data_IF_882722576537
#
_entry.id   IF_882722576537
#
_cell.length_a   1.000
_cell.length_b   1.000
_cell.length_c   1.000
_cell.angle_alpha   90.00
_cell.angle_beta   90.00
_cell.angle_gamma   90.00
#
_symmetry.space_group_name_H-M   'P 1'
#
loop_
_entity.id
_entity.type
_entity.pdbx_description
1 polymer ?
#
# COMPACT_ATOMS: atom_id res chain seq x y z
N UNK A 1 -12.06 -0.26 19.76
CA UNK A 1 -11.58 -1.49 20.36
C UNK A 1 -12.25 -2.61 19.31
N UNK A 2 -11.14 -3.32 19.00
CA UNK A 2 -11.49 -4.53 18.11
C UNK A 2 -12.87 -5.60 18.64
N UNK A 3 -13.41 -5.19 17.79
CA UNK A 3 -14.93 -6.85 17.81
C UNK A 3 -14.23 -7.85 18.51
N UNK A 4 -13.12 -8.46 18.37
CA UNK A 4 -12.97 -9.92 19.41
C UNK A 4 -12.31 -9.69 20.07
N UNK A 5 -12.06 -8.36 20.71
CA UNK A 5 -11.70 -8.03 22.42
C UNK A 5 -12.74 -7.44 23.20
N UNK A 6 -13.74 -6.88 22.67
CA UNK A 6 -15.23 -7.06 23.12
C UNK A 6 -15.88 -8.04 23.19
N UNK A 7 -15.58 -9.21 22.14
CA UNK A 7 -16.48 -10.68 22.26
C UNK A 7 -16.02 -11.11 23.53
N UNK A 8 -14.40 -11.29 23.46
CA UNK A 8 -13.83 -12.53 24.51
C UNK A 8 -13.94 -11.91 25.71
N UNK A 9 -13.52 -10.14 26.21
CA UNK A 9 -14.41 -9.90 27.14
C UNK A 9 -15.58 -10.30 28.09
N UNK A 10 -16.70 -10.44 27.12
CA UNK A 10 -18.42 -11.41 27.50
C UNK A 10 -17.98 -12.97 28.17
N UNK A 11 -17.15 -13.15 27.32
CA UNK A 11 -16.68 -14.72 27.87
C UNK A 11 -15.85 -14.92 28.58
N UNK A 12 -14.04 -14.12 29.13
CA UNK A 12 -13.56 -13.99 30.47
C UNK A 12 -12.43 -12.95 29.72
N UNK A 13 -11.95 -12.08 30.90
CA UNK A 13 -11.08 -10.64 30.71
C UNK A 13 -9.50 -11.33 30.66
N UNK A 14 -9.45 -12.62 31.10
CA UNK A 14 -8.24 -13.63 30.16
C UNK A 14 -7.86 -13.36 28.85
N UNK A 15 -9.21 -14.24 28.65
CA UNK A 15 -9.32 -14.17 26.96
C UNK A 15 -9.15 -13.09 26.01
N UNK A 16 -9.81 -12.12 26.57
CA UNK A 16 -9.60 -10.64 25.77
C UNK A 16 -8.12 -10.10 25.80
N UNK A 17 -7.45 -10.32 26.89
CA UNK A 17 -5.97 -10.01 27.11
C UNK A 17 -5.29 -10.62 25.54
N UNK A 18 -5.42 -11.80 25.71
CA UNK A 18 -5.08 -13.24 24.95
C UNK A 18 -5.16 -12.24 23.69
N UNK A 19 -6.15 -12.39 23.20
CA UNK A 19 -6.42 -12.00 21.96
C UNK A 19 -6.34 -10.05 21.59
N UNK A 20 -6.06 -9.61 22.27
CA UNK A 20 -4.97 -8.32 22.30
C UNK A 20 -4.01 -8.43 22.00
N UNK A 21 -3.21 -9.23 22.93
CA UNK A 21 -2.00 -9.79 22.32
C UNK A 21 -1.25 -10.30 21.30
N UNK A 22 -2.55 -11.17 21.00
CA UNK A 22 -2.70 -12.35 19.31
C UNK A 22 -2.75 -11.25 18.47
N UNK A 23 -3.38 -10.20 18.28
CA UNK A 23 -3.80 -9.00 17.07
C UNK A 23 -2.51 -8.10 17.68
N UNK A 24 -2.01 -8.05 18.16
CA UNK A 24 -0.53 -6.84 18.52
C UNK A 24 0.40 -7.86 17.56
N UNK A 25 0.91 -8.85 17.89
CA UNK A 25 1.47 -9.47 17.02
C UNK A 25 1.31 -9.33 15.37
N UNK A 26 -0.07 -9.74 15.18
CA UNK A 26 -0.41 -9.72 13.76
C UNK A 26 -0.25 -8.66 13.00
N UNK A 27 -0.52 -7.69 13.58
CA UNK A 27 -0.51 -6.27 13.33
C UNK A 27 0.39 -5.63 12.98
N UNK A 28 2.15 -5.91 13.88
CA UNK A 28 3.12 -5.68 13.87
C UNK A 28 3.97 -6.47 12.59
N UNK A 29 3.15 -7.36 12.29
CA UNK A 29 3.53 -8.22 10.65
C UNK A 29 2.93 -7.44 9.73
N UNK A 30 2.03 -6.82 9.62
CA UNK A 30 1.23 -6.59 8.35
C UNK A 30 1.85 -4.78 8.60
N UNK A 31 2.34 -4.38 9.97
CA UNK A 31 3.13 -3.28 9.61
C UNK A 31 4.26 -2.94 8.75
N UNK A 32 4.92 -4.05 9.02
CA UNK A 32 6.36 -4.47 8.70
C UNK A 32 6.21 -4.62 6.90
N UNK A 33 5.42 -5.58 6.79
CA UNK A 33 4.95 -5.94 5.32
C UNK A 33 4.76 -4.69 4.63
N UNK A 34 3.46 -3.89 4.63
CA UNK A 34 3.92 -3.28 4.22
C UNK A 34 4.39 -1.67 4.21
N UNK A 35 5.89 -1.53 5.10
CA UNK A 35 6.01 -0.62 4.95
C UNK A 35 7.62 -1.09 3.97
N UNK A 36 7.72 -2.64 3.79
CA UNK A 36 8.34 -2.92 3.00
C UNK A 36 8.31 -2.90 1.58
N UNK A 37 6.66 -3.41 1.34
CA UNK A 37 6.59 -2.80 -0.25
C UNK A 37 6.05 -1.80 -0.50
N UNK A 38 5.98 -0.73 0.36
CA UNK A 38 6.21 0.80 -0.34
C UNK A 38 7.87 1.10 -0.33
N UNK A 39 8.31 0.61 0.88
CA UNK A 39 9.92 0.96 0.71
C UNK A 39 10.76 0.12 -0.93
N UNK A 40 10.38 -0.74 -1.12
CA UNK A 40 10.83 -1.22 -2.08
C UNK A 40 10.33 -0.76 -3.47
N UNK A 41 8.86 -0.76 -3.53
CA UNK A 41 8.31 0.68 -4.89
C UNK A 41 9.02 1.82 -5.04
N UNK A 42 9.45 2.53 -3.82
CA UNK A 42 10.45 3.63 -3.65
C UNK A 42 11.82 3.41 -4.37
N UNK A 43 12.17 2.32 -4.24
CA UNK A 43 13.57 1.98 -4.74
C UNK A 43 13.44 1.48 -5.73
N UNK A 44 12.56 1.20 -6.58
CA UNK A 44 12.30 0.33 -7.94
C UNK A 44 11.61 1.23 -8.64
N UNK A 45 10.64 2.46 -8.50
CA UNK A 45 9.93 3.67 -9.07
C UNK A 45 10.49 4.78 -8.38
N UNK A 46 11.43 5.62 -8.27
CA UNK A 46 11.70 6.53 -7.67
C UNK A 46 10.77 8.17 -8.71
N UNK A 47 10.10 7.88 -9.34
CA UNK A 47 9.45 8.64 -9.76
C UNK A 47 8.01 8.60 -9.03
N UNK A 48 7.63 7.85 -8.50
CA UNK A 48 6.57 7.71 -7.59
C UNK A 48 6.53 8.84 -5.96
N UNK A 49 8.18 9.10 -5.57
CA UNK A 49 7.81 9.33 -4.11
C UNK A 49 7.83 11.12 -4.25
N UNK A 50 8.08 11.62 -5.47
CA UNK A 50 7.20 12.66 -5.53
C UNK A 50 5.51 13.10 -5.18
N UNK A 51 5.07 12.65 -6.22
CA UNK A 51 3.90 12.73 -6.04
C UNK A 51 3.12 11.95 -4.84
N UNK A 52 3.25 10.94 -4.42
CA UNK A 52 3.20 10.28 -2.95
C UNK A 52 2.69 11.56 -1.75
N UNK A 53 4.39 12.23 -1.68
CA UNK A 53 4.73 12.99 -0.97
C UNK A 53 3.82 14.34 -0.88
N UNK A 54 3.80 14.70 -2.03
CA UNK A 54 2.66 15.86 -2.15
C UNK A 54 0.99 15.59 -2.18
N UNK A 55 1.14 14.39 -2.09
CA UNK A 55 -0.37 13.84 -2.13
C UNK A 55 -0.83 13.74 -0.17
N UNK A 56 0.21 13.74 0.45
CA UNK A 56 -0.34 13.90 1.91
C UNK A 56 -0.76 15.28 2.22
N UNK A 57 0.46 16.57 1.44
CA UNK A 57 0.34 17.92 1.93
C UNK A 57 -1.48 18.31 1.48
N UNK A 58 -1.76 17.72 0.31
CA UNK A 58 -2.51 17.94 -0.53
C UNK A 58 -4.10 17.55 0.49
N UNK A 59 -3.99 16.10 1.57
CA UNK A 59 -4.68 15.72 1.87
C UNK A 59 -5.07 16.31 3.44
N UNK A 60 -3.78 16.60 3.59
CA UNK A 60 -4.09 18.01 5.13
C UNK A 60 -4.85 19.11 4.24
N UNK A 61 -4.36 19.95 3.37
CA UNK A 61 -5.22 21.26 2.87
C UNK A 61 -6.90 21.22 2.59
N UNK A 62 -6.79 19.55 1.68
CA UNK A 62 -8.59 19.60 1.62
C UNK A 62 -9.50 19.27 3.29
N UNK A 63 -8.61 18.15 3.80
CA UNK A 63 -9.34 18.43 5.55
C UNK A 63 -9.88 19.48 6.13
N UNK A 64 -8.30 20.04 5.88
CA UNK A 64 -8.86 21.67 6.54
C UNK A 64 -10.03 22.31 5.38
N UNK A 65 -10.10 22.20 4.64
CA UNK A 65 -11.54 23.24 3.66
C UNK A 65 -12.98 22.38 4.09
N UNK A 66 -12.68 21.02 4.17
CA UNK A 66 -14.21 20.23 4.40
C UNK A 66 -14.69 20.68 5.44
N UNK A 67 -13.75 20.39 6.20
CA UNK A 67 -13.89 20.25 7.90
C UNK A 67 -13.79 21.62 8.59
N UNK A 68 -12.70 22.33 8.50
CA UNK A 68 -12.97 23.90 8.82
C UNK A 68 -14.01 24.93 8.50
N UNK A 69 -13.56 24.95 6.81
CA UNK A 69 -14.55 25.63 5.81
C UNK A 69 -15.58 24.87 5.50
N UNK A 70 -16.27 23.66 5.49
CA UNK A 70 -17.52 23.46 5.50
C UNK A 70 -17.47 23.10 4.03
N UNK A 71 -17.30 22.76 2.66
CA UNK A 71 -16.93 23.16 1.69
C UNK A 71 -17.32 21.32 1.28
N UNK A 72 -18.37 21.58 -0.10
CA UNK A 72 -18.33 20.46 -0.14
C UNK A 72 -17.31 19.24 -0.88
N UNK A 73 -17.05 18.22 0.50
CA UNK A 73 -16.27 17.46 -0.34
C UNK A 73 -15.28 17.00 -1.93
N UNK A 74 -16.77 16.80 -2.65
CA UNK A 74 -16.38 16.63 -4.28
C UNK A 74 -15.58 17.23 -5.04
N UNK A 75 -15.67 18.56 -5.13
CA UNK A 75 -14.77 19.78 -5.63
C UNK A 75 -13.69 19.58 -5.42
N UNK A 76 -13.19 20.21 -3.82
CA UNK A 76 -12.11 20.15 -4.00
C UNK A 76 -10.86 19.01 -3.97
N UNK A 77 -11.61 17.39 -4.10
CA UNK A 77 -10.88 16.26 -4.46
C UNK A 77 -10.90 16.29 -5.58
N UNK A 78 -12.11 16.35 -6.21
CA UNK A 78 -11.16 16.53 -7.99
C UNK A 78 -10.47 17.26 -8.65
N UNK A 79 -9.89 18.08 -7.88
CA UNK A 79 -8.62 19.81 -8.08
C UNK A 79 -7.59 18.91 -7.36
N UNK A 80 -7.76 18.12 -6.38
CA UNK A 80 -6.75 17.23 -5.46
C UNK A 80 -5.95 16.32 -6.31
N UNK A 81 -6.78 15.40 -6.82
CA UNK A 81 -6.60 14.35 -7.60
C UNK A 81 -6.16 14.73 -9.28
N UNK A 82 -6.71 15.92 -9.76
CA UNK A 82 -6.04 16.80 -10.92
C UNK A 82 -4.21 17.37 -10.27
N UNK A 83 -4.38 17.33 -9.66
CA UNK A 83 -3.22 18.36 -9.16
C UNK A 83 -2.20 16.80 -8.26
N UNK A 84 -2.72 16.26 -8.31
CA UNK A 84 -1.87 14.13 -8.10
C UNK A 84 -1.44 14.04 -9.43
N UNK A 85 -1.94 14.31 -9.96
CA UNK A 85 -1.85 13.49 -11.88
C UNK A 85 -0.72 14.76 -12.20
N UNK A 86 -0.81 15.92 -11.97
CA UNK A 86 0.21 16.70 -12.62
C UNK A 86 1.46 16.46 -11.92
N UNK A 87 1.36 16.36 -10.81
CA UNK A 87 2.58 15.60 -10.05
C UNK A 87 3.04 14.19 -10.13
N UNK A 88 2.29 13.30 -10.38
CA UNK A 88 3.10 12.13 -11.15
C UNK A 88 3.58 12.89 -12.43
N UNK A 89 3.14 13.35 -13.43
CA UNK A 89 3.43 13.83 -14.53
C UNK A 89 5.06 14.46 -14.02
N UNK A 90 5.28 15.47 -13.27
CA UNK A 90 6.26 16.48 -12.61
C UNK A 90 7.34 14.97 -12.02
N UNK A 91 7.10 14.23 -11.75
CA UNK A 91 7.91 12.89 -11.22
C UNK A 91 8.66 12.40 -11.63
N UNK A 92 7.82 11.63 -13.46
CA UNK A 92 9.06 11.94 -14.16
C UNK A 92 9.98 12.33 -14.59
N UNK A 93 9.81 12.99 -14.66
CA UNK A 93 11.11 14.37 -14.46
C UNK A 93 11.94 14.42 -13.66
N UNK A 94 11.39 14.35 -12.36
CA UNK A 94 12.49 15.07 -11.33
C UNK A 94 12.12 13.65 -10.13
N UNK A 95 13.14 12.55 -10.85
CA UNK A 95 12.77 10.97 -9.95
C UNK A 95 13.65 11.25 -8.48
N UNK A 96 13.00 10.75 -7.20
CA UNK A 96 13.78 11.04 -5.96
C UNK A 96 14.19 9.59 -5.74
N UNK A 97 15.39 9.28 -5.45
CA UNK A 97 16.46 7.99 -5.67
C UNK A 97 17.16 9.03 -4.16
N UNK A 98 17.20 8.11 -3.19
CA UNK A 98 17.98 7.62 -2.27
C UNK A 98 19.42 6.67 -2.88
N UNK A 99 19.61 5.86 -3.59
CA UNK A 99 20.54 4.73 -4.00
C UNK A 99 21.40 5.21 -4.77
N UNK A 100 22.27 5.21 -4.50
CA UNK A 100 23.45 6.37 -5.59
C UNK A 100 24.77 6.65 -4.57
N UNK A 101 25.34 7.70 -5.36
CA UNK A 101 26.43 8.27 -4.77
C UNK A 101 25.69 10.11 -4.54
N UNK A 102 26.01 10.13 -3.21
CA UNK A 102 25.67 11.77 -3.07
C UNK A 102 26.94 12.05 -2.12
N UNK A 103 27.10 13.40 -3.35
CA UNK A 103 28.61 13.93 -2.42
C UNK A 103 27.42 15.21 -1.77
N UNK A 104 28.76 15.30 -0.71
CA UNK A 104 28.23 16.23 0.32
C UNK A 104 29.44 17.66 0.54
N UNK A 105 29.09 18.25 0.02
CA UNK A 105 30.29 19.95 -0.03
C UNK A 105 30.45 20.31 1.39
N UNK A 106 31.08 20.15 2.11
CA UNK A 106 31.19 20.51 3.61
C UNK A 106 32.24 21.18 3.59
N UNK A 107 32.72 22.63 4.09
CA UNK A 107 34.13 23.24 3.96
C UNK A 107 35.13 23.02 4.06
N UNK A 108 35.43 21.67 5.02
CA UNK A 108 36.71 21.45 4.93
C UNK A 108 36.53 19.56 3.77
N UNK A 109 35.78 18.83 3.69
CA UNK A 109 36.26 17.70 2.49
C UNK A 109 34.86 17.25 1.78
N UNK A 110 35.13 16.87 0.91
CA UNK A 110 34.03 16.15 0.23
C UNK A 110 33.79 14.57 0.84
N UNK A 111 33.14 14.40 1.01
CA UNK A 111 32.71 12.82 1.68
C UNK A 111 31.78 12.28 0.68
N UNK A 112 31.56 11.17 -0.18
CA UNK A 112 30.95 10.29 -0.30
C UNK A 112 30.15 9.45 0.20
N UNK A 113 29.17 9.80 -0.27
CA UNK A 113 28.62 9.02 0.71
C UNK A 113 27.76 7.46 -0.49
N UNK A 114 28.18 6.43 -0.72
CA UNK A 114 27.34 5.33 -1.76
C UNK A 114 26.24 4.44 -0.91
N UNK A 115 24.94 4.73 -1.07
CA UNK A 115 23.89 4.24 -0.50
C UNK A 115 23.55 2.83 -1.26
N UNK A 116 23.87 1.67 -1.15
CA UNK A 116 22.90 0.66 -1.71
C UNK A 116 21.29 0.09 -1.71
N UNK A 117 20.80 -0.44 -2.65
CA UNK A 117 19.64 -0.69 -2.33
C UNK A 117 19.23 -1.08 -1.42
N UNK A 118 19.41 -1.73 -0.76
CA UNK A 118 19.54 -2.08 0.78
C UNK A 118 18.86 -0.90 1.53
N UNK A 119 20.21 -0.52 1.51
CA UNK A 119 20.45 0.26 2.77
C UNK A 119 19.19 1.58 2.52
N UNK A 120 18.66 2.24 1.07
CA UNK A 120 17.60 2.71 0.51
C UNK A 120 16.52 2.10 1.19
N UNK A 121 16.76 0.85 1.45
CA UNK A 121 15.08 0.39 1.79
C UNK A 121 14.94 0.43 2.63
N UNK A 122 15.95 0.28 3.29
CA UNK A 122 16.20 0.32 5.17
C UNK A 122 15.72 1.64 5.54
N UNK A 123 16.52 2.83 4.69
CA UNK A 123 16.15 4.18 5.27
C UNK A 123 14.24 4.78 5.10
N UNK A 124 14.39 4.58 3.90
CA UNK A 124 12.69 4.67 3.42
C UNK A 124 11.37 3.80 4.52
N UNK A 125 12.41 2.26 4.94
CA UNK A 125 11.34 1.98 6.22
C UNK A 125 11.01 3.12 7.42
N UNK A 126 12.40 3.42 8.10
CA UNK A 126 12.73 3.81 8.84
C UNK A 126 11.61 5.14 8.48
N UNK A 127 12.19 6.28 7.80
CA UNK A 127 11.16 7.46 7.54
C UNK A 127 9.53 7.43 6.85
N UNK A 128 9.09 5.52 6.90
CA UNK A 128 7.60 5.54 6.42
C UNK A 128 6.97 5.27 7.89
N UNK A 129 7.85 4.81 8.80
CA UNK A 129 8.07 4.32 10.37
C UNK A 129 7.45 5.81 11.14
N UNK A 130 8.06 6.67 10.62
CA UNK A 130 8.66 8.30 11.71
C UNK A 130 7.19 8.36 11.04
N UNK A 131 7.16 9.12 9.45
CA UNK A 131 5.81 9.46 8.96
C UNK A 131 4.32 8.48 9.33
N UNK A 132 4.65 7.41 9.28
CA UNK A 132 3.18 6.89 9.85
C UNK A 132 2.97 7.11 11.21
N UNK A 133 3.76 7.25 12.34
CA UNK A 133 3.69 7.94 13.67
C UNK A 133 3.02 9.10 13.78
N UNK A 134 3.46 9.93 13.30
CA UNK A 134 2.76 11.67 13.28
C UNK A 134 1.63 11.30 12.49
N UNK A 135 1.44 10.64 11.18
CA UNK A 135 -0.13 10.35 11.23
C UNK A 135 -0.91 10.00 11.77
N UNK A 136 -0.62 8.87 12.80
CA UNK A 136 -1.81 8.24 13.72
C UNK A 136 -1.92 8.82 14.62
N UNK A 137 -1.27 10.30 14.79
CA UNK A 137 -1.29 11.17 16.29
C UNK A 137 -2.46 12.11 15.57
N UNK A 138 -2.45 12.50 14.10
CA UNK A 138 -3.68 13.75 13.38
C UNK A 138 -4.83 12.71 13.70
N UNK A 139 -5.78 13.89 13.80
CA UNK A 139 -6.94 13.52 13.48
C UNK A 139 -7.57 12.61 12.15
N UNK A 140 -8.26 11.92 12.38
CA UNK A 140 -8.92 10.83 10.88
C UNK A 140 -9.23 11.88 9.85
N UNK A 141 -10.15 13.04 10.62
CA UNK A 141 -10.71 14.21 9.33
C UNK A 141 -9.95 14.52 8.32
N UNK A 142 -8.38 14.94 9.48
CA UNK A 142 -7.28 16.03 8.60
C UNK A 142 -6.48 15.21 7.48
N UNK A 143 -6.37 13.71 7.69
CA UNK A 143 -5.32 13.39 6.96
C UNK A 143 -6.16 12.19 6.33
N UNK A 144 -6.75 11.08 6.93
CA UNK A 144 -7.17 10.16 6.67
C UNK A 144 -7.92 9.96 5.53
N UNK A 145 -9.31 10.63 6.22
CA UNK A 145 -10.40 10.73 5.10
C UNK A 145 -10.26 11.44 4.09
N UNK A 146 -9.57 12.52 4.32
CA UNK A 146 -9.74 13.48 2.50
C UNK A 146 -8.65 12.16 1.64
N UNK A 147 -7.69 11.99 2.37
CA UNK A 147 -6.82 10.72 1.18
C UNK A 147 -7.65 9.87 0.94
N UNK A 148 -7.99 8.88 1.89
CA UNK A 148 -9.10 7.97 1.05
C UNK A 148 -9.86 8.13 0.07
N UNK A 149 -9.99 9.24 0.51
CA UNK A 149 -11.62 9.76 -0.91
C UNK A 149 -11.02 10.27 -2.01
N UNK A 150 -9.52 11.15 -2.15
CA UNK A 150 -8.90 11.00 -3.32
C UNK A 150 -8.42 9.85 -3.98
N UNK A 151 -7.75 8.57 -3.17
CA UNK A 151 -7.17 7.49 -3.67
C UNK A 151 -8.62 6.63 -4.14
N UNK A 152 -9.62 6.46 -3.28
CA UNK A 152 -11.14 6.08 -3.90
C UNK A 152 -11.07 6.74 -5.84
N UNK A 153 -11.08 7.81 -5.91
CA UNK A 153 -11.08 8.27 -7.17
C UNK A 153 -10.30 7.89 -7.63
N UNK A 154 -9.11 8.04 -7.72
CA UNK A 154 -7.62 7.12 -8.47
C UNK A 154 -7.69 5.73 -8.91
N UNK A 155 -8.44 4.84 -7.82
CA UNK A 155 -8.54 3.13 -7.69
C UNK A 155 -9.74 3.48 -9.09
N UNK A 156 -10.94 4.35 -9.09
CA UNK A 156 -11.79 4.31 -9.73
C UNK A 156 -11.31 4.63 -11.54
N UNK A 157 -10.21 5.41 -11.46
CA UNK A 157 -9.39 6.05 -12.78
C UNK A 157 -8.77 4.77 -13.48
N UNK A 158 -7.78 3.89 -12.22
CA UNK A 158 -6.45 3.38 -12.59
C UNK A 158 -7.24 1.97 -13.01
N UNK A 159 -8.72 1.77 -12.23
CA UNK A 159 -9.43 0.24 -13.14
C UNK A 159 -9.42 0.53 -14.06
N UNK A 160 -10.24 1.50 -14.57
CA UNK A 160 -10.62 2.05 -15.57
C UNK A 160 -9.81 1.99 -16.78
N UNK A 161 -8.61 2.82 -16.41
CA UNK A 161 -7.54 2.39 -17.52
C UNK A 161 -7.18 1.17 -17.91
N UNK A 162 -6.98 0.16 -16.88
CA UNK A 162 -6.59 -0.85 -16.91
C UNK A 162 -7.27 -2.07 -18.27
N UNK A 163 -8.82 -1.82 -17.29
CA UNK A 163 -9.65 -3.06 -18.19
C UNK A 163 -9.90 -2.17 -19.56
N UNK A 164 -9.65 -0.83 -19.68
CA UNK A 164 -9.66 0.20 -21.15
C UNK A 164 -8.42 -0.99 -21.78
N UNK A 165 -7.51 -0.89 -21.07
CA UNK A 165 -6.01 -1.11 -21.78
C UNK A 165 -6.52 -2.67 -22.26
N UNK A 166 -6.88 -3.42 -21.63
CA UNK A 166 -7.76 -5.17 -21.54
C UNK A 166 -8.34 -5.11 -22.49
N UNK A 167 -9.17 -4.21 -22.51
CA UNK A 167 -10.32 -4.31 -23.97
C UNK A 167 -9.65 -4.00 -25.44
N UNK A 168 -8.58 -2.87 -25.94
CA UNK A 168 -7.86 -2.61 -26.37
C UNK A 168 -7.08 -3.06 -27.16
N UNK A 169 -6.24 -3.99 -26.22
CA UNK A 169 -4.87 -4.82 -26.68
C UNK A 169 -5.64 -6.13 -27.05
N UNK A 170 -6.23 -6.44 -25.95
CA UNK A 170 -6.50 -7.91 -25.79
C UNK A 170 -5.30 -9.04 -25.49
N UNK A 171 -4.59 -8.77 -25.24
CA UNK A 171 -2.96 -9.27 -24.40
C UNK A 171 -3.36 -11.00 -23.90
N UNK A 172 -2.62 -11.31 -24.69
CA UNK A 172 -2.40 -12.99 -24.53
C UNK A 172 -2.17 -13.08 -23.04
N UNK A 173 -2.31 -14.55 -22.46
CA UNK A 173 -2.60 -14.68 -21.12
C UNK A 173 -0.79 -15.80 -21.87
N UNK A 174 0.13 -15.14 -21.00
CA UNK A 174 1.57 -16.29 -20.73
C UNK A 174 1.80 -16.55 -20.16
N UNK A 175 0.97 -16.78 -19.02
CA UNK A 175 1.29 -17.96 -18.06
C UNK A 175 0.51 -19.56 -18.16
N UNK A 176 1.33 -20.27 -17.70
CA UNK A 176 0.84 -21.66 -17.93
C UNK A 176 -0.40 -21.95 -17.05
N UNK A 177 -1.56 -22.32 -17.19
CA UNK A 177 -2.69 -23.10 -16.20
C UNK A 177 -2.17 -23.48 -14.92
N UNK A 178 -1.29 -24.61 -15.42
CA UNK A 178 -0.64 -25.07 -14.48
C UNK A 178 0.81 -25.68 -14.50
N UNK A 179 1.54 -25.37 -12.75
CA UNK A 179 2.88 -24.93 -13.15
C UNK A 179 3.43 -25.93 -12.43
N UNK A 180 4.14 -26.66 -13.44
CA UNK A 180 5.44 -28.18 -12.81
C UNK A 180 5.53 -27.27 -11.27
N UNK A 181 6.22 -27.66 -10.13
CA UNK A 181 6.70 -27.20 -9.38
C UNK A 181 8.61 -27.69 -9.89
N UNK A 182 9.42 -26.89 -10.18
CA UNK A 182 10.34 -27.21 -10.62
C UNK A 182 11.69 -26.76 -9.48
N UNK A 183 11.20 -25.37 -8.51
CA UNK A 183 12.27 -25.01 -7.61
C UNK A 183 11.63 -25.85 -5.98
N UNK A 184 12.29 -26.23 -5.54
CA UNK A 184 12.56 -26.95 -4.19
C UNK A 184 12.27 -26.30 -3.43
N UNK A 185 12.69 -24.75 -3.22
CA UNK A 185 12.45 -23.37 -2.43
C UNK A 185 11.32 -23.27 -2.42
N UNK A 186 9.94 -23.29 -3.25
CA UNK A 186 8.79 -23.47 -3.19
C UNK A 186 8.25 -23.90 -2.58
N UNK A 187 7.45 -23.39 -1.54
CA UNK A 187 6.41 -23.71 0.13
C UNK A 187 5.28 -24.73 -1.01
N UNK A 188 4.67 -25.89 -0.42
CA UNK A 188 4.35 -26.76 -0.59
C UNK A 188 2.44 -26.04 -1.45
N UNK A 189 1.90 -26.00 -2.64
CA UNK A 189 0.86 -25.48 -2.87
C UNK A 189 -0.75 -25.49 -1.69
N UNK A 190 -0.56 -26.40 -1.28
CA UNK A 190 -1.71 -26.93 -0.23
C UNK A 190 -0.53 -26.85 0.97
N UNK A 191 -0.52 -26.20 2.35
CA UNK A 191 -1.75 -24.92 2.47
C UNK A 191 -1.55 -23.45 2.06
N UNK A 192 -0.22 -23.27 1.56
CA UNK A 192 -0.10 -22.23 1.58
C UNK A 192 -0.44 -21.23 0.29
N UNK A 193 -1.19 -22.11 -0.55
CA UNK A 193 -1.42 -21.14 -1.61
C UNK A 193 -3.32 -20.55 -0.81
N UNK A 194 -3.64 -21.41 0.03
CA UNK A 194 -4.89 -21.39 0.54
C UNK A 194 -5.09 -20.06 1.72
N UNK A 195 -3.51 -19.99 2.10
CA UNK A 195 -3.24 -19.35 3.21
C UNK A 195 -3.02 -17.54 2.56
N UNK A 196 -2.60 -17.44 1.19
CA UNK A 196 -1.95 -16.57 0.67
C UNK A 196 -3.65 -16.19 -0.06
N UNK A 197 -4.38 -16.75 -0.31
CA UNK A 197 -5.53 -16.64 -0.94
C UNK A 197 -6.27 -15.83 0.25
N UNK A 198 -6.81 -16.67 1.40
CA UNK A 198 -7.25 -15.74 2.52
C UNK A 198 -6.96 -14.55 2.94
N UNK A 199 -5.60 -13.91 3.10
CA UNK A 199 -5.67 -13.15 3.18
C UNK A 199 -6.12 -11.89 2.52
N UNK A 200 -6.72 -12.24 0.69
CA UNK A 200 -7.52 -11.21 0.38
C UNK A 200 -8.86 -11.51 0.36
N UNK A 201 -9.60 -12.68 0.55
CA UNK A 201 -10.23 -12.79 0.55
C UNK A 201 -11.58 -13.18 1.58
N UNK A 202 -10.57 -13.37 3.08
CA UNK A 202 -11.21 -13.29 4.53
C UNK A 202 -10.38 -12.38 5.66
N UNK A 203 -9.71 -11.28 5.69
CA UNK A 203 -8.85 -10.39 6.10
C UNK A 203 -9.20 -10.39 7.18
N UNK A 204 -8.95 -10.69 8.40
CA UNK A 204 -9.05 -10.46 9.63
C UNK A 204 -9.00 -8.70 9.69
N UNK A 205 -8.00 -7.87 9.17
CA UNK A 205 -7.45 -6.76 9.31
C UNK A 205 -8.68 -6.05 8.82
N UNK A 206 -9.64 -5.86 7.91
CA UNK A 206 -11.09 -5.66 7.37
C UNK A 206 -11.56 -5.48 8.73
N UNK A 207 -11.99 -6.84 8.98
CA UNK A 207 -12.92 -6.29 10.39
C UNK A 207 -12.38 -5.69 11.07
N UNK A 208 -10.92 -5.35 11.34
CA UNK A 208 -10.52 -4.40 12.48
C UNK A 208 -10.77 -3.35 12.11
N UNK A 209 -10.37 -2.72 11.11
CA UNK A 209 -10.96 -1.51 10.27
C UNK A 209 -12.14 -0.91 10.44
N UNK A 210 -13.37 -1.82 10.09
CA UNK A 210 -14.29 -1.98 10.00
C UNK A 210 -14.90 -1.48 11.42
N UNK A 211 -14.77 -1.97 12.44
CA UNK A 211 -15.17 -1.92 13.95
C UNK A 211 -14.33 -1.09 14.42
N UNK A 212 -13.05 -0.53 14.02
CA UNK A 212 -12.23 0.88 14.87
C UNK A 212 -12.65 1.77 14.72
N UNK A 213 -12.87 2.27 13.31
CA UNK A 213 -12.80 3.00 12.37
C UNK A 213 -14.08 3.51 11.29
N UNK A 214 -14.38 2.84 10.65
CA UNK A 214 -15.09 2.59 9.44
C UNK A 214 -16.77 2.83 10.19
N UNK A 215 -16.58 1.86 11.00
CA UNK A 215 -18.19 2.00 11.77
C UNK A 215 -18.60 3.56 12.27
N UNK A 216 -17.40 4.37 12.85
CA UNK A 216 -17.17 5.78 13.27
C UNK A 216 -17.90 6.61 12.53
N UNK A 217 -17.52 6.02 11.28
CA UNK A 217 -17.84 7.25 10.50
C UNK A 217 -19.19 7.27 9.22
N UNK A 218 -20.04 6.03 9.79
CA UNK A 218 -21.19 6.10 8.79
C UNK A 218 -22.13 7.17 9.13
N UNK A 219 -22.66 7.90 8.49
CA UNK A 219 -23.68 8.76 8.87
C UNK A 219 -25.15 7.93 8.80
N UNK A 220 -25.23 6.91 8.63
CA UNK A 220 -26.33 6.06 8.74
C UNK A 220 -26.67 4.91 8.70
N UNK A 221 -27.17 4.13 9.30
CA UNK A 221 -26.94 2.36 9.50
C UNK A 221 -27.28 1.89 7.99
N UNK A 222 -27.81 2.46 6.83
CA UNK A 222 -28.81 1.90 5.94
C UNK A 222 -27.08 1.77 4.68
N UNK A 223 -26.41 3.09 5.07
CA UNK A 223 -25.30 3.09 3.95
C UNK A 223 -24.33 1.65 4.58
N UNK A 224 -24.31 1.31 5.30
CA UNK A 224 -23.53 0.01 5.18
C UNK A 224 -23.75 -0.85 4.72
N UNK A 225 -24.95 -1.51 4.47
CA UNK A 225 -24.68 -2.73 3.44
C UNK A 225 -24.05 -2.20 2.22
N UNK A 226 -24.47 -0.86 1.72
CA UNK A 226 -24.24 0.08 -0.07
C UNK A 226 -22.41 0.11 0.16
N UNK A 227 -21.64 -0.04 1.41
CA UNK A 227 -20.23 0.78 2.06
C UNK A 227 -19.91 -0.63 1.59
N UNK A 228 -20.28 -2.19 2.27
CA UNK A 228 -19.64 -2.95 2.61
C UNK A 228 -19.48 -3.41 1.06
N UNK A 229 -20.49 -3.81 0.40
CA UNK A 229 -20.75 -4.90 -0.61
C UNK A 229 -20.65 -4.22 -1.58
N UNK A 230 -20.27 -2.63 -1.64
CA UNK A 230 -19.43 -1.51 -2.90
C UNK A 230 -18.12 -1.95 -2.73
N UNK A 231 -17.37 -1.75 -1.62
CA UNK A 231 -16.00 -2.00 -1.24
C UNK A 231 -15.71 -3.24 -1.98
N UNK A 232 -16.32 -4.08 -1.26
CA UNK A 232 -16.21 -6.40 -1.88
C UNK A 232 -16.26 -6.38 -2.88
N UNK A 233 -17.41 -5.77 -4.08
CA UNK A 233 -17.04 -5.71 -5.47
C UNK A 233 -15.99 -4.81 -6.00
N UNK A 234 -15.52 -3.67 -5.55
CA UNK A 234 -14.57 -2.69 -5.80
C UNK A 234 -13.19 -3.52 -5.74
N UNK A 235 -12.89 -4.39 -4.50
CA UNK A 235 -11.51 -5.06 -4.15
C UNK A 235 -11.87 -6.28 -4.94
N UNK A 236 -12.99 -7.08 -5.55
CA UNK A 236 -13.03 -8.45 -6.51
C UNK A 236 -12.40 -7.58 -7.98
N UNK A 237 -12.80 -6.41 -8.19
CA UNK A 237 -12.34 -6.03 -10.13
C UNK A 237 -11.13 -5.78 -9.47
N UNK A 238 -10.89 -5.07 -8.60
CA UNK A 238 -9.26 -4.73 -8.46
C UNK A 238 -8.02 -6.08 -8.23
N UNK A 239 -8.93 -7.76 -7.61
CA UNK A 239 -8.26 -8.54 -7.66
C UNK A 239 -8.14 -9.03 -9.06
N UNK A 240 -8.86 -9.16 -9.68
CA UNK A 240 -8.79 -9.45 -11.02
C UNK A 240 -8.18 -8.62 -11.95
N UNK A 241 -8.29 -7.59 -12.04
CA UNK A 241 -7.35 -6.57 -12.51
C UNK A 241 -6.02 -6.92 -12.71
N UNK A 242 -5.44 -7.07 -11.25
CA UNK A 242 -4.30 -7.53 -10.74
C UNK A 242 -3.53 -8.70 -11.16
N UNK A 243 -4.67 -9.64 -11.02
CA UNK A 243 -4.24 -11.20 -11.60
C UNK A 243 -3.92 -10.49 -13.28
N UNK A 244 -5.42 -10.60 -14.37
CA UNK A 244 -4.71 -9.89 -15.76
C UNK A 244 -3.23 -9.74 -15.90
N UNK A 245 -2.96 -8.14 -15.05
CA UNK A 245 -1.78 -7.43 -15.08
C UNK A 245 -0.33 -8.57 -15.45
N UNK A 246 -0.66 -9.79 -14.13
CA UNK A 246 0.48 -10.44 -13.68
C UNK A 246 0.66 -11.81 -14.94
N UNK A 247 -0.66 -11.82 -15.72
CA UNK A 247 -0.08 -13.29 -15.84
C UNK A 247 -0.84 -13.24 -17.77
N UNK A 248 -0.84 -11.59 -18.09
CA UNK A 248 -0.82 -11.22 -19.39
C UNK A 248 -0.35 -9.99 -19.64
N UNK A 249 -0.62 -8.92 -18.61
CA UNK A 249 0.38 -7.55 -18.78
C UNK A 249 1.90 -7.50 -18.64
N UNK A 250 2.23 -8.64 -18.07
CA UNK A 250 4.15 -8.84 -17.75
C UNK A 250 4.72 -8.79 -18.83
N UNK A 251 3.97 -9.93 -19.91
CA UNK A 251 4.54 -10.44 -21.57
C UNK A 251 4.45 -8.95 -22.55
N UNK A 252 3.96 -8.01 -21.75
CA UNK A 252 3.95 -6.75 -22.95
C UNK A 252 5.12 -5.85 -22.91
N UNK A 253 5.55 -6.52 -21.64
CA UNK A 253 6.92 -5.29 -21.12
C UNK A 253 7.85 -5.57 -22.23
N UNK A 254 8.44 -4.24 -22.58
CA UNK A 254 9.91 -4.57 -23.64
C UNK A 254 10.81 -4.55 -23.00
N UNK A 255 10.94 -3.73 -22.34
CA UNK A 255 12.37 -3.32 -21.59
C UNK A 255 12.18 -3.07 -20.12
N UNK A 256 12.79 -4.00 -18.83
CA UNK A 256 13.12 -3.77 -17.51
C UNK A 256 14.39 -4.28 -17.12
N UNK A 257 14.51 -3.40 -15.75
CA UNK A 257 15.73 -3.96 -15.07
C UNK A 257 14.82 -4.18 -13.61
N UNK A 258 14.91 -5.51 -13.26
CA UNK A 258 14.23 -5.79 -12.08
C UNK A 258 15.95 -6.20 -11.42
N UNK A 259 15.69 -5.87 -10.12
CA UNK A 259 16.87 -5.97 -9.00
C UNK A 259 17.22 -7.44 -8.88
N UNK A 260 16.49 -8.30 -9.28
CA UNK A 260 16.86 -10.10 -8.65
C UNK A 260 17.02 -10.34 -10.42
N UNK A 261 17.06 -9.93 -11.42
CA UNK A 261 17.13 -10.14 -12.53
C UNK A 261 17.83 -10.11 -13.42
N UNK A 262 18.40 -8.46 -13.23
CA UNK A 262 19.05 -7.91 -14.40
C UNK A 262 18.22 -6.95 -15.28
N UNK A 263 18.90 -6.66 -16.36
CA UNK A 263 18.30 -5.83 -17.21
C UNK A 263 17.64 -7.41 -18.79
N UNK A 264 16.27 -7.10 -19.02
CA UNK A 264 15.96 -8.12 -19.92
C UNK A 264 14.60 -7.39 -20.78
N UNK A 265 15.44 -7.69 -22.28
CA UNK A 265 14.49 -7.46 -23.31
C UNK A 265 13.31 -8.20 -23.57
N UNK A 266 12.56 -7.63 -23.49
CA UNK A 266 11.15 -8.95 -23.79
C UNK A 266 10.82 -9.59 -22.36
N UNK A 267 9.90 -9.23 -21.26
CA UNK A 267 9.70 -9.89 -20.03
C UNK A 267 8.87 -11.11 -20.77
N UNK A 268 9.07 -12.16 -20.25
CA UNK A 268 7.93 -13.15 -20.42
C UNK A 268 7.39 -13.59 -18.84
N UNK A 269 6.03 -14.26 -18.45
CA UNK A 269 5.80 -14.94 -16.94
C UNK A 269 6.91 -15.97 -16.42
N UNK A 270 7.40 -16.36 -17.72
CA UNK A 270 8.57 -17.47 -17.25
C UNK A 270 9.76 -16.83 -16.49
N UNK A 271 9.75 -15.72 -17.31
CA UNK A 271 11.08 -14.98 -16.56
C UNK A 271 10.74 -14.12 -15.13
N UNK A 272 9.82 -13.82 -15.31
CA UNK A 272 9.59 -13.01 -14.22
C UNK A 272 9.21 -13.75 -12.63
N UNK A 273 8.96 -15.09 -13.11
CA UNK A 273 8.09 -16.62 -11.67
C UNK A 273 9.03 -17.58 -12.17
N UNK A 274 10.30 -17.41 -12.57
CA UNK A 274 11.38 -18.37 -12.71
C UNK A 274 11.54 -19.26 -11.47
N UNK A 275 11.97 -18.69 -10.52
CA UNK A 275 12.50 -19.01 -8.82
C UNK A 275 11.22 -18.29 -7.78
N UNK A 276 10.76 -19.33 -6.44
CA UNK A 276 10.51 -18.75 -6.01
C UNK A 276 11.07 -17.51 -5.24
N UNK A 277 12.22 -17.57 -5.19
CA UNK A 277 13.03 -16.57 -4.96
C UNK A 277 12.74 -14.79 -5.35
N UNK A 278 12.80 -14.94 -7.24
CA UNK A 278 12.36 -13.94 -7.72
C UNK A 278 10.78 -13.38 -7.60
N UNK A 279 9.89 -14.51 -8.19
CA UNK A 279 8.66 -14.08 -7.19
C UNK A 279 8.37 -13.17 -6.04
N UNK A 280 8.92 -13.70 -4.98
CA UNK A 280 8.65 -12.64 -3.98
C UNK A 280 9.39 -11.33 -3.37
N UNK A 281 10.55 -11.30 -4.13
CA UNK A 281 11.16 -10.44 -4.26
C UNK A 281 10.25 -9.21 -4.80
N UNK A 282 9.96 -9.61 -6.05
CA UNK A 282 9.48 -8.63 -7.20
C UNK A 282 7.63 -8.66 -7.06
N UNK A 283 7.27 -9.53 -5.56
CA UNK A 283 5.85 -9.24 -5.78
C UNK A 283 4.42 -8.28 -6.63
N UNK A 284 5.06 -6.81 -5.65
CA UNK A 284 4.49 -5.78 -5.90
C UNK A 284 5.06 -5.46 -7.24
N UNK A 285 6.10 -5.81 -7.19
CA UNK A 285 6.40 -5.00 -9.24
C UNK A 285 5.38 -5.41 -9.93
N UNK A 286 5.09 -6.88 -10.10
CA UNK A 286 4.46 -7.41 -11.24
C UNK A 286 3.09 -6.41 -11.60
N UNK A 287 2.18 -5.91 -10.98
CA UNK A 287 1.36 -5.21 -10.54
C UNK A 287 1.72 -3.92 -11.81
N UNK A 288 2.59 -3.53 -11.14
CA UNK A 288 3.36 -1.62 -11.65
C UNK A 288 3.40 -2.06 -13.36
N UNK A 289 4.40 -3.07 -13.09
CA UNK A 289 5.21 -3.32 -14.89
C UNK A 289 3.82 -4.09 -15.47
N UNK A 290 3.01 -5.00 -15.38
CA UNK A 290 2.13 -5.46 -15.85
C UNK A 290 1.02 -4.08 -16.22
N UNK A 291 0.64 -3.92 -15.53
CA UNK A 291 -0.79 -2.51 -15.44
C UNK A 291 0.11 -1.39 -16.48
N UNK A 292 1.33 -1.13 -16.24
CA UNK A 292 2.13 -0.18 -16.44
C UNK A 292 2.37 -0.10 -18.22
N UNK A 293 2.41 -1.71 -18.56
CA UNK A 293 1.99 -1.82 -19.98
C UNK A 293 0.97 -2.08 -20.46
N UNK A 294 -0.20 -2.11 -20.09
CA UNK A 294 -1.20 -2.21 -20.85
C UNK A 294 -1.52 -1.07 -20.70
N UNK A 295 -1.05 0.36 -20.23
CA UNK A 295 -1.63 1.60 -19.94
C UNK A 295 -0.56 2.11 -21.34
N UNK A 296 1.18 1.48 -21.30
CA UNK A 296 1.61 2.33 -22.34
C UNK A 296 1.12 1.62 -23.88
N UNK A 297 0.49 0.73 -23.73
CA UNK A 297 -0.08 -0.06 -25.15
C UNK A 297 -1.43 1.13 -25.65
N UNK A 298 -2.22 1.75 -25.21
CA UNK A 298 -2.88 2.40 -25.14
C UNK A 298 -2.53 3.89 -25.11
N UNK A 299 -1.47 3.61 -25.10
CA UNK A 299 -0.59 5.37 -25.56
C UNK A 299 0.09 6.38 -24.65
N UNK A 300 0.00 5.48 -23.35
CA UNK A 300 0.48 6.22 -22.41
C UNK A 300 2.25 6.40 -22.66
N UNK A 301 2.97 7.49 -22.03
CA UNK A 301 4.60 6.99 -22.31
C UNK A 301 4.64 5.95 -21.21
N UNK A 302 5.59 4.91 -21.14
CA UNK A 302 6.48 3.96 -20.10
C UNK A 302 6.83 4.75 -18.94
N UNK A 303 7.73 5.50 -18.65
CA UNK A 303 7.63 6.69 -17.83
C UNK A 303 6.54 6.84 -16.58
N UNK A 304 5.63 7.49 -17.40
CA UNK A 304 4.29 7.85 -16.62
C UNK A 304 3.30 6.59 -16.48
N UNK A 305 3.12 5.70 -17.29
CA UNK A 305 2.05 4.34 -17.06
C UNK A 305 2.88 3.88 -15.86
N UNK A 306 4.46 3.21 -15.58
CA UNK A 306 5.18 2.90 -14.36
C UNK A 306 4.72 3.41 -13.03
N UNK A 307 5.06 4.60 -13.34
CA UNK A 307 4.76 5.79 -12.78
C UNK A 307 3.22 6.15 -11.90
N UNK A 308 2.40 6.04 -12.47
CA UNK A 308 0.90 5.81 -12.42
C UNK A 308 0.42 4.59 -11.38
N UNK A 309 0.94 3.40 -12.19
CA UNK A 309 0.56 2.26 -11.37
C UNK A 309 1.36 2.08 -10.20
N UNK A 310 2.48 2.71 -9.94
CA UNK A 310 3.25 2.49 -8.69
C UNK A 310 2.73 3.64 -7.77
N UNK A 311 2.10 4.67 -8.19
CA UNK A 311 1.44 6.16 -7.37
C UNK A 311 0.25 5.16 -6.51
N UNK A 312 -0.54 4.45 -7.40
CA UNK A 312 -1.70 3.98 -6.64
C UNK A 312 -1.79 2.60 -6.02
N UNK A 313 -0.57 1.53 -6.06
CA UNK A 313 -0.30 0.96 -5.21
C UNK A 313 0.49 1.56 -3.92
N UNK A 314 1.12 2.81 -4.13
CA UNK A 314 1.57 3.26 -3.10
C UNK A 314 0.84 3.83 -2.09
N UNK A 315 -0.07 4.70 -2.49
CA UNK A 315 -1.15 5.52 -1.99
C UNK A 315 -1.77 4.38 -1.20
N UNK A 316 -2.41 3.29 -1.53
CA UNK A 316 -3.14 2.41 -1.15
C UNK A 316 -2.64 1.41 0.27
N UNK A 317 -1.20 1.42 -0.18
CA UNK A 317 -0.50 0.65 0.56
C UNK A 317 -0.36 1.91 1.95
N UNK A 318 0.04 2.79 2.03
CA UNK A 318 0.29 3.87 3.37
C UNK A 318 -0.76 3.99 3.64
N UNK A 319 -2.04 4.26 3.15
CA UNK A 319 -3.11 4.69 3.91
C UNK A 319 -3.41 3.49 4.68
N UNK A 320 -2.98 1.87 4.40
CA UNK A 320 -3.38 0.90 5.24
C UNK A 320 -2.09 0.82 6.20
N UNK A 321 -0.60 1.59 6.08
CA UNK A 321 0.15 1.66 7.19
C UNK A 321 -0.46 2.54 8.36
N UNK A 322 -0.52 3.82 8.19
CA UNK A 322 -1.46 4.66 8.84
C UNK A 322 -2.62 3.70 9.46
N UNK A 323 -3.46 3.41 9.33
CA UNK A 323 -4.66 3.14 9.63
C UNK A 323 -4.30 1.92 10.71
N UNK A 324 -3.00 0.69 10.18
CA UNK A 324 -2.42 -0.11 10.91
C UNK A 324 -2.02 0.42 12.18
N UNK A 325 -1.13 1.42 12.13
CA UNK A 325 0.01 2.08 13.40
C UNK A 325 -1.10 2.74 14.20
N UNK A 326 -2.44 3.16 13.53
CA UNK A 326 -3.46 3.84 14.58
C UNK A 326 -4.64 3.01 15.40
N UNK A 327 -4.71 1.78 14.72
CA UNK A 327 -5.19 0.18 15.61
C UNK A 327 -4.36 -0.31 16.63
N UNK A 328 -2.63 -0.14 16.17
CA UNK A 328 -2.20 -0.65 16.91
C UNK A 328 -1.55 -0.22 17.88
N UNK A 329 -1.93 1.16 17.83
CA UNK A 329 -1.61 2.37 19.48
C UNK A 329 -2.68 2.27 20.12
N UNK A 330 -4.19 2.12 19.52
CA UNK A 330 -5.40 1.37 20.56
C UNK A 330 -4.70 0.05 20.74
N UNK A 331 -4.81 -1.20 20.37
CA UNK A 331 -4.17 -2.38 21.35
C UNK A 331 -3.56 -2.50 21.99
N UNK A 332 -2.24 -1.16 22.45
CA UNK A 332 -1.11 -1.16 23.01
C UNK A 332 -1.75 -0.27 24.46
N UNK A 333 -2.34 1.19 23.99
CA UNK A 333 -3.26 1.92 25.05
C UNK A 333 -4.16 0.48 26.00
N UNK A 334 -5.16 -0.29 25.35
CA UNK A 334 -6.10 -0.79 25.94
C UNK A 334 -4.78 -2.04 27.04
N UNK A 335 -4.39 -2.57 26.60
CA UNK A 335 -3.13 -3.35 26.65
C UNK A 335 -2.87 -3.02 28.30
N UNK A 336 -2.65 -1.51 28.25
CA UNK A 336 -1.92 -0.99 29.44
C UNK A 336 -2.71 -0.83 30.30
N UNK A 337 -4.27 -0.59 30.07
CA UNK A 337 -5.61 -0.13 30.95
C UNK A 337 -5.72 -1.84 31.06
N UNK A 338 -5.88 -2.81 30.77
CA UNK A 338 -5.75 -4.26 31.60
C UNK A 338 -4.59 -4.71 32.19
N UNK A 339 -3.75 -4.18 32.15
CA UNK A 339 -2.46 -3.81 33.12
C UNK A 339 -2.11 -3.07 34.25
N UNK A 340 -2.92 -2.12 34.15
CA UNK A 340 -2.85 -1.13 35.13
C UNK A 340 -1.68 -0.08 34.38
N UNK A 341 -0.87 -0.52 33.53
CA UNK A 341 0.26 0.16 33.56
C UNK A 341 -0.21 2.10 32.67
N UNK A 342 -0.09 3.14 33.46
CA UNK A 342 -0.21 3.72 33.04
C UNK A 342 0.57 4.67 32.10
N UNK A 343 1.60 4.54 32.03
CA UNK A 343 2.67 5.08 31.17
C UNK A 343 2.55 5.27 29.80
N UNK A 344 1.83 3.05 29.12
CA UNK A 344 1.39 3.20 27.84
C UNK A 344 0.24 3.31 28.02
N UNK A 345 -0.43 3.60 28.33
CA UNK A 345 -2.32 4.37 28.42
C UNK A 345 -1.46 5.53 27.62
N UNK A 346 -0.36 6.31 27.46
CA UNK A 346 -0.07 7.62 27.17
C UNK A 346 -0.41 7.48 25.75
N UNK A 347 -0.79 8.52 24.65
CA UNK A 347 -1.16 8.63 23.38
C UNK A 347 0.17 8.41 22.37
N UNK A 348 1.28 8.88 22.98
CA UNK A 348 2.29 9.56 22.52
C UNK A 348 3.20 7.96 22.25
N UNK A 349 3.36 7.38 23.78
CA UNK A 349 4.12 6.29 24.28
C UNK A 349 3.59 5.20 23.63
N UNK A 350 2.31 5.06 22.98
CA UNK A 350 2.02 3.84 22.69
C UNK A 350 1.84 4.08 21.49
N UNK A 351 2.38 5.18 20.62
CA UNK A 351 2.18 5.62 19.28
C UNK A 351 3.90 4.97 19.23
N UNK A 352 4.86 4.72 20.08
CA UNK A 352 6.61 4.70 19.71
C UNK A 352 6.59 3.29 19.85
N UNK A 353 5.50 2.46 20.75
CA UNK A 353 5.37 1.05 20.75
C UNK A 353 4.85 0.38 19.55
N UNK A 354 3.83 1.14 18.89
CA UNK A 354 3.29 0.92 17.98
C UNK A 354 4.12 0.35 15.98
N UNK A 355 5.03 1.43 16.00
CA UNK A 355 6.31 1.51 15.25
C UNK A 355 7.26 0.66 15.45
#
# INVERSE_FOLDING_TARGET
>A
VPNLAVTSSIINPRARVMFLIFILLLTWLVLAVFAMAIAGLFVAVPTSVLPINIEIIIAIIIGYLIYKRKINSLFPSLIALLILYIFIWIGTHYPISLNGTWIWNGELSWTKIEISKSDATSIWIILLFIYSSIASLLPVWLLLQPRDFINSHQLIIGLGLIFLGVFLVQPTIDAPAIRSVTDSSAPPMFPMLFVTIACGAISGFHGLVASGTTSKQINKLQDARIIGYGAMLGEGTLAVASTIAAVAGIALVSNCNLPSIGAVDNLSWSIYYDSWAHATANKATAFVLGGGALLEKIGLSSPLAKTLMAVLVISFAATTLDTATRIQRFIISEIGSAFKIQFIQNRYIATIFAV
#
